data_IF_751990808644
#
_entry.id   IF_751990808644
#
_cell.length_a   1.000
_cell.length_b   1.000
_cell.length_c   1.000
_cell.angle_alpha   90.00
_cell.angle_beta   90.00
_cell.angle_gamma   90.00
#
_symmetry.space_group_name_H-M   'P 1'
#
loop_
_entity.id
_entity.type
_entity.pdbx_description
1 polymer ?
#
# COMPACT_ATOMS: atom_id res chain seq x y z
N UNK A 1 -45.82 2.85 -21.02
CA UNK A 1 -44.75 2.79 -19.99
C UNK A 1 -43.72 1.55 -19.91
N UNK A 2 -42.57 1.45 -20.37
CA UNK A 2 -41.43 0.62 -20.35
C UNK A 2 -40.27 1.32 -19.46
N UNK A 3 -40.26 1.01 -17.78
CA UNK A 3 -39.28 1.47 -17.20
C UNK A 3 -37.75 0.03 -17.70
N UNK A 4 -36.79 0.97 -18.58
CA UNK A 4 -35.93 0.40 -18.78
C UNK A 4 -34.91 0.00 -16.71
N UNK A 5 -35.00 -1.07 -17.09
CA UNK A 5 -33.87 -1.49 -15.97
C UNK A 5 -32.31 -1.29 -16.18
N UNK A 6 -31.98 -0.27 -15.65
CA UNK A 6 -30.69 0.15 -15.80
C UNK A 6 -30.18 -0.93 -14.93
N UNK A 7 -28.81 -1.43 -15.83
CA UNK A 7 -28.42 -2.41 -15.57
C UNK A 7 -27.26 -2.19 -14.56
N UNK A 8 -27.31 -2.41 -12.98
CA UNK A 8 -26.68 -1.96 -12.40
C UNK A 8 -24.62 -2.84 -12.82
N UNK A 9 -24.25 -2.42 -13.50
CA UNK A 9 -22.93 -2.68 -13.53
C UNK A 9 -22.22 -2.74 -12.73
N UNK A 10 -21.64 -4.42 -12.33
CA UNK A 10 -21.14 -4.37 -11.15
C UNK A 10 -19.59 -4.09 -11.48
N UNK A 11 -19.85 -3.38 -10.06
CA UNK A 11 -18.25 -2.37 -9.83
C UNK A 11 -17.07 -3.68 -9.68
N UNK A 12 -16.48 -4.64 -10.40
CA UNK A 12 -15.85 -5.68 -10.71
C UNK A 12 -14.51 -4.87 -9.89
N UNK A 13 -14.72 -5.10 -8.57
CA UNK A 13 -13.29 -4.76 -7.42
C UNK A 13 -12.13 -4.96 -7.87
N UNK A 14 -11.44 -3.70 -7.42
CA UNK A 14 -9.92 -4.14 -8.11
C UNK A 14 -9.63 -5.46 -7.50
N UNK A 15 -9.80 -5.69 -6.42
CA UNK A 15 -9.53 -7.22 -5.38
C UNK A 15 -9.78 -8.13 -6.57
N UNK A 16 -11.25 -8.28 -7.25
CA UNK A 16 -11.55 -9.46 -8.40
C UNK A 16 -10.71 -9.39 -9.30
N UNK A 17 -9.68 -8.26 -10.13
CA UNK A 17 -8.57 -8.54 -11.15
C UNK A 17 -7.39 -9.05 -10.58
N UNK A 18 -7.22 -9.13 -9.15
CA UNK A 18 -6.11 -10.15 -8.18
C UNK A 18 -6.89 -11.03 -8.11
N UNK A 19 -7.77 -12.21 -7.86
CA UNK A 19 -7.98 -13.03 -7.81
C UNK A 19 -6.69 -14.24 -8.09
N UNK A 20 -6.78 -14.18 -9.36
CA UNK A 20 -5.60 -15.18 -10.03
C UNK A 20 -4.41 -15.09 -9.53
N UNK A 21 -4.34 -14.17 -8.96
CA UNK A 21 -2.75 -13.71 -8.11
C UNK A 21 -2.54 -14.04 -6.72
N UNK A 22 -3.75 -14.95 -6.07
CA UNK A 22 -4.33 -14.44 -4.48
C UNK A 22 -3.06 -15.68 -3.94
N UNK A 23 -2.60 -16.43 -4.38
CA UNK A 23 -1.13 -17.08 -3.42
C UNK A 23 -0.31 -16.31 -3.31
N UNK A 24 0.21 -15.42 -4.43
CA UNK A 24 1.29 -14.94 -4.37
C UNK A 24 0.95 -13.40 -3.65
N UNK A 25 -0.34 -13.03 -3.85
CA UNK A 25 -0.54 -11.96 -2.23
C UNK A 25 -0.30 -12.51 -1.52
N UNK A 26 -0.67 -13.52 -0.69
CA UNK A 26 -0.83 -14.28 0.75
C UNK A 26 0.27 -14.56 0.76
N UNK A 27 1.63 -15.33 0.00
CA UNK A 27 2.51 -15.34 0.15
C UNK A 27 3.50 -13.78 0.89
N UNK A 28 3.15 -12.73 -0.30
CA UNK A 28 3.78 -11.32 -0.29
C UNK A 28 3.46 -11.34 1.19
N UNK A 29 1.65 -11.10 1.80
CA UNK A 29 1.27 -10.71 2.87
C UNK A 29 2.03 -11.71 4.22
N UNK A 30 2.47 -12.91 4.06
CA UNK A 30 3.28 -13.62 4.95
C UNK A 30 4.62 -13.53 5.38
N UNK A 31 5.23 -12.84 4.40
CA UNK A 31 6.40 -12.33 4.25
C UNK A 31 6.51 -11.15 5.32
N UNK A 32 5.68 -10.20 4.53
CA UNK A 32 5.46 -8.60 5.30
C UNK A 32 5.37 -9.02 7.05
N UNK A 33 4.60 -10.02 7.31
CA UNK A 33 3.87 -10.46 8.72
C UNK A 33 4.68 -11.13 9.13
N UNK A 34 5.76 -11.64 9.07
CA UNK A 34 7.09 -12.53 9.25
C UNK A 34 8.31 -11.35 9.79
N UNK A 35 8.33 -10.26 8.32
CA UNK A 35 9.24 -9.47 8.61
C UNK A 35 9.20 -8.39 9.55
N UNK A 36 7.99 -7.91 9.75
CA UNK A 36 7.33 -6.64 10.49
C UNK A 36 7.30 -7.10 12.16
N UNK A 37 7.23 -8.39 12.42
CA UNK A 37 7.21 -8.78 13.69
C UNK A 37 8.36 -8.76 14.24
N UNK A 38 9.68 -9.40 13.29
CA UNK A 38 10.85 -9.46 13.47
C UNK A 38 11.28 -8.14 14.16
N UNK A 39 11.05 -6.93 13.91
CA UNK A 39 11.28 -5.50 14.10
C UNK A 39 10.85 -5.27 15.51
N UNK A 40 9.85 -5.85 15.94
CA UNK A 40 9.24 -6.02 17.74
C UNK A 40 10.35 -6.57 18.29
N UNK A 41 11.12 -7.15 17.82
CA UNK A 41 12.08 -7.57 18.98
C UNK A 41 13.01 -7.11 19.24
N UNK A 42 13.24 -5.76 18.83
CA UNK A 42 14.32 -4.71 18.75
C UNK A 42 13.96 -3.97 20.16
N UNK A 43 12.95 -3.31 20.27
CA UNK A 43 12.38 -2.42 21.16
C UNK A 43 12.74 -3.41 22.91
N UNK A 44 12.29 -4.80 22.39
CA UNK A 44 12.13 -5.37 24.18
C UNK A 44 13.85 -6.17 24.19
N UNK A 45 14.83 -6.06 23.11
CA UNK A 45 16.25 -6.14 23.66
C UNK A 45 16.66 -5.05 24.34
N UNK A 46 16.16 -3.44 23.88
CA UNK A 46 16.42 -2.51 24.33
C UNK A 46 16.41 -2.07 26.07
N UNK A 47 14.87 -2.65 26.14
CA UNK A 47 14.35 -2.96 27.42
C UNK A 47 14.91 -3.49 28.07
N UNK A 48 15.31 -4.72 28.00
CA UNK A 48 16.17 -5.83 28.76
C UNK A 48 17.86 -5.34 28.78
N UNK A 49 18.12 -4.36 28.34
CA UNK A 49 19.34 -4.18 28.02
C UNK A 49 19.46 -2.73 29.38
N UNK A 50 18.40 -2.36 29.44
CA UNK A 50 17.99 -1.07 30.55
C UNK A 50 17.65 -1.52 31.65
N UNK A 51 17.16 -3.08 31.86
CA UNK A 51 16.82 -3.88 33.31
C UNK A 51 17.90 -4.71 34.02
N UNK A 52 18.94 -5.01 32.63
CA UNK A 52 20.00 -5.52 33.33
C UNK A 52 21.14 -4.59 33.84
N UNK A 53 21.04 -3.28 32.92
CA UNK A 53 21.78 -2.16 33.61
C UNK A 53 21.56 -1.61 34.62
N UNK A 54 20.22 -1.84 35.55
CA UNK A 54 19.74 -1.22 36.49
C UNK A 54 20.21 -2.51 38.03
N UNK A 55 19.97 -3.52 37.50
CA UNK A 55 20.79 -4.59 38.24
C UNK A 55 21.64 -4.76 38.40
N UNK A 56 22.55 -4.05 37.90
CA UNK A 56 24.47 -4.69 38.21
C UNK A 56 24.67 -5.77 36.83
N UNK A 57 23.95 -6.63 36.06
CA UNK A 57 24.18 -7.48 35.88
C UNK A 57 24.87 -7.56 34.04
N UNK A 58 24.82 -6.18 33.85
CA UNK A 58 24.90 -5.93 32.56
C UNK A 58 25.76 -6.54 31.82
N UNK A 59 25.82 -7.49 30.75
CA UNK A 59 26.70 -7.74 29.61
C UNK A 59 26.61 -6.78 28.51
N UNK A 60 27.29 -6.05 28.11
CA UNK A 60 27.28 -5.54 26.83
C UNK A 60 27.53 -5.99 25.40
N UNK A 61 28.22 -7.88 25.79
CA UNK A 61 28.10 -8.51 24.64
C UNK A 61 27.24 -9.53 24.04
N UNK A 62 26.64 -9.81 25.65
CA UNK A 62 25.33 -10.07 25.53
C UNK A 62 24.37 -9.45 24.77
N UNK A 63 23.99 -8.09 25.13
CA UNK A 63 23.08 -7.40 24.17
C UNK A 63 23.35 -6.90 22.59
N UNK A 64 24.60 -7.32 22.57
CA UNK A 64 25.32 -6.74 20.98
C UNK A 64 25.33 -7.57 20.27
N UNK A 65 25.45 -8.90 21.09
CA UNK A 65 25.33 -10.10 20.11
C UNK A 65 23.76 -10.51 19.76
N UNK A 66 22.69 -10.12 20.77
CA UNK A 66 21.26 -10.09 20.44
C UNK A 66 20.69 -9.29 19.55
N UNK A 67 21.18 -7.96 19.68
CA UNK A 67 21.06 -6.92 18.47
C UNK A 67 21.47 -7.29 17.03
N UNK A 68 22.74 -7.35 16.93
CA UNK A 68 23.31 -8.07 15.70
C UNK A 68 22.97 -9.13 14.79
N UNK A 69 21.85 -10.18 15.84
CA UNK A 69 21.53 -11.43 14.91
C UNK A 69 20.28 -10.92 14.87
N UNK A 70 19.50 -9.94 15.68
CA UNK A 70 18.03 -9.34 15.56
C UNK A 70 18.08 -8.81 13.82
N UNK A 71 18.78 -7.84 14.12
CA UNK A 71 19.13 -6.67 12.93
C UNK A 71 19.35 -7.71 11.42
N UNK A 72 20.54 -8.80 11.96
CA UNK A 72 20.80 -9.18 10.69
C UNK A 72 19.52 -10.60 9.59
N UNK A 73 19.12 -10.66 11.02
CA UNK A 73 17.62 -11.65 10.63
C UNK A 73 16.22 -10.59 10.15
N UNK A 74 16.02 -9.33 10.39
CA UNK A 74 15.60 -8.14 10.21
C UNK A 74 15.73 -8.29 8.85
N UNK A 75 17.37 -7.42 8.48
CA UNK A 75 17.34 -7.17 7.45
C UNK A 75 17.52 -8.47 6.03
N UNK A 76 17.52 -9.70 6.13
CA UNK A 76 17.61 -10.41 5.56
C UNK A 76 16.47 -10.79 5.21
N UNK A 77 14.95 -10.40 6.25
CA UNK A 77 13.57 -11.07 5.39
C UNK A 77 13.08 -9.72 5.13
N UNK A 78 13.66 -8.48 5.39
CA UNK A 78 13.42 -7.22 4.48
C UNK A 78 14.15 -7.38 3.03
N UNK A 79 15.17 -7.96 2.51
CA UNK A 79 15.49 -8.59 1.41
C UNK A 79 14.22 -9.25 0.83
N UNK A 80 14.46 -10.47 1.18
CA UNK A 80 13.24 -11.57 0.67
C UNK A 80 12.09 -11.23 0.60
N UNK A 81 11.30 -10.05 1.46
CA UNK A 81 9.94 -9.29 0.77
C UNK A 81 10.09 -8.79 0.09
N UNK A 82 11.08 -7.62 -0.17
CA UNK A 82 10.90 -6.95 -1.20
C UNK A 82 11.42 -7.39 -2.03
N UNK A 83 11.90 -8.55 -2.45
CA UNK A 83 12.44 -9.25 -3.83
C UNK A 83 10.89 -10.16 -4.04
N UNK A 84 9.92 -10.35 -3.07
CA UNK A 84 8.81 -11.57 -3.56
C UNK A 84 7.74 -10.37 -3.70
N UNK A 85 8.00 -9.12 -3.42
CA UNK A 85 7.30 -7.88 -3.72
C UNK A 85 7.33 -7.53 -4.77
N UNK A 86 8.36 -6.88 -5.40
CA UNK A 86 8.69 -6.44 -6.83
C UNK A 86 8.62 -7.45 -7.39
N UNK A 87 8.54 -8.98 -7.52
CA UNK A 87 8.62 -10.26 -8.64
C UNK A 87 6.94 -10.32 -8.72
N UNK A 88 6.36 -10.85 -7.67
CA UNK A 88 4.71 -10.42 -7.35
C UNK A 88 4.38 -9.29 -8.44
N UNK A 89 4.66 -7.98 -8.15
CA UNK A 89 4.03 -6.78 -9.30
C UNK A 89 4.33 -7.07 -10.57
N UNK A 90 5.51 -7.43 -10.84
CA UNK A 90 5.84 -7.37 -12.21
C UNK A 90 4.89 -8.28 -12.65
N UNK A 91 4.95 -9.77 -12.03
CA UNK A 91 3.95 -10.78 -12.97
C UNK A 91 2.82 -10.61 -12.83
N UNK A 92 2.18 -9.79 -11.96
CA UNK A 92 0.53 -8.85 -12.29
C UNK A 92 0.71 -8.11 -13.41
N UNK A 93 1.74 -7.41 -13.19
CA UNK A 93 1.89 -6.34 -14.44
C UNK A 93 1.88 -6.67 -15.45
N UNK A 94 2.96 -7.55 -16.05
CA UNK A 94 2.95 -8.73 -17.07
C UNK A 94 2.23 -9.04 -17.78
N UNK A 95 1.27 -10.21 -16.80
CA UNK A 95 -0.30 -10.69 -17.28
C UNK A 95 -1.09 -9.77 -17.34
N UNK A 96 -1.51 -8.48 -16.65
CA UNK A 96 -2.60 -7.55 -16.97
C UNK A 96 -2.33 -7.03 -18.71
N UNK A 97 -0.61 -6.38 -18.63
CA UNK A 97 -0.44 -5.98 -20.03
C UNK A 97 -0.63 -6.80 -20.99
N UNK A 98 -0.66 -8.37 -21.05
CA UNK A 98 -0.50 -9.37 -21.92
C UNK A 98 -1.41 -9.69 -22.10
N UNK A 99 -2.88 -9.31 -21.20
CA UNK A 99 -4.22 -9.95 -21.73
C UNK A 99 -5.00 -8.70 -22.16
N UNK A 100 -4.43 -7.44 -21.38
CA UNK A 100 -5.35 -6.28 -22.37
C UNK A 100 -4.30 -6.09 -23.81
N UNK A 101 -3.31 -6.28 -23.75
CA UNK A 101 -2.91 -6.28 -25.32
C UNK A 101 -3.61 -7.36 -26.48
N UNK A 102 -3.37 -8.51 -25.98
CA UNK A 102 -4.48 -10.01 -26.93
C UNK A 102 -5.72 -9.17 -26.59
N UNK A 103 -6.78 -8.95 -25.54
CA UNK A 103 -8.07 -8.21 -26.11
C UNK A 103 -8.28 -6.85 -27.14
N UNK A 104 -7.21 -6.04 -26.94
CA UNK A 104 -7.06 -4.92 -27.84
C UNK A 104 -6.72 -5.05 -29.55
N UNK A 105 -5.91 -6.29 -29.68
CA UNK A 105 -5.92 -6.86 -30.58
C UNK A 105 -6.63 -7.46 -31.29
N UNK A 106 -7.66 -8.11 -30.58
CA UNK A 106 -8.76 -8.51 -30.76
C UNK A 106 -10.00 -7.62 -31.82
N UNK A 107 -9.82 -6.59 -30.92
CA UNK A 107 -10.74 -5.52 -31.82
C UNK A 107 -11.20 -5.60 -33.00
N UNK A 108 -12.35 -4.98 -33.32
CA UNK A 108 -12.18 -4.34 -34.63
C UNK A 108 -11.98 -2.91 -34.56
N UNK A 109 -11.82 -2.06 -35.93
CA UNK A 109 -11.33 -0.64 -35.95
C UNK A 109 -11.87 -0.02 -35.52
N UNK A 110 -13.08 0.16 -35.82
CA UNK A 110 -14.56 0.80 -35.12
C UNK A 110 -14.29 1.02 -33.46
N UNK A 111 -14.60 0.12 -32.97
CA UNK A 111 -14.53 -0.42 -31.41
C UNK A 111 -12.72 0.70 -31.25
N UNK A 112 -11.62 0.60 -31.62
CA UNK A 112 -10.58 1.02 -30.93
C UNK A 112 -10.30 2.46 -31.11
N UNK A 113 -11.43 3.07 -32.63
CA UNK A 113 -11.66 4.54 -32.74
C UNK A 113 -12.81 5.36 -31.69
N UNK A 114 -13.34 4.24 -31.08
CA UNK A 114 -14.59 4.56 -30.39
C UNK A 114 -14.38 5.17 -29.10
N UNK A 115 -13.90 4.17 -28.43
CA UNK A 115 -12.90 3.84 -27.03
C UNK A 115 -11.49 5.06 -26.91
N UNK A 116 -10.80 5.79 -28.00
CA UNK A 116 -9.78 6.72 -28.17
C UNK A 116 -8.87 5.96 -28.12
N UNK A 117 -7.71 5.18 -28.91
CA UNK A 117 -6.40 5.72 -28.96
C UNK A 117 -5.79 5.27 -28.15
N UNK A 118 -5.91 7.29 -27.66
CA UNK A 118 -4.99 7.30 -26.24
C UNK A 118 -5.48 6.98 -24.81
N UNK A 119 -6.26 7.19 -25.08
CA UNK A 119 -7.29 5.98 -23.82
C UNK A 119 -6.75 4.71 -23.67
N UNK A 120 -6.48 4.02 -24.29
CA UNK A 120 -6.24 2.38 -24.17
C UNK A 120 -4.83 2.13 -24.47
N UNK A 121 -4.21 3.25 -24.98
CA UNK A 121 -2.72 3.39 -24.07
C UNK A 121 -2.42 3.80 -22.72
N UNK A 122 -3.03 4.63 -22.52
CA UNK A 122 -3.16 4.94 -20.98
C UNK A 122 -3.62 3.87 -19.94
N UNK A 123 -4.46 2.98 -20.34
CA UNK A 123 -4.62 1.69 -19.78
C UNK A 123 -4.13 0.52 -19.95
N UNK A 124 -3.35 0.70 -20.87
CA UNK A 124 -1.97 -0.86 -20.86
C UNK A 124 -0.94 0.15 -20.32
N UNK A 125 -0.53 1.36 -19.80
CA UNK A 125 0.43 1.71 -19.64
C UNK A 125 0.14 2.12 -17.84
N UNK A 126 -0.19 3.19 -17.91
CA UNK A 126 0.01 3.90 -16.36
C UNK A 126 -1.21 3.22 -15.76
N UNK A 127 -2.11 3.00 -16.12
CA UNK A 127 -3.09 2.32 -15.10
C UNK A 127 -2.75 0.75 -14.98
N UNK A 128 -2.18 -0.11 -15.77
CA UNK A 128 -1.52 -0.97 -14.83
C UNK A 128 0.20 -0.80 -14.48
N UNK A 129 0.47 -0.28 -14.16
CA UNK A 129 1.94 0.34 -13.03
C UNK A 129 1.59 1.03 -11.92
N UNK A 130 0.03 1.24 -12.39
CA UNK A 130 -0.53 2.12 -10.54
C UNK A 130 -1.06 0.50 -9.99
N UNK A 131 -1.72 -0.18 -10.72
CA UNK A 131 -2.19 -2.04 -10.01
C UNK A 131 -1.24 -2.40 -9.82
N UNK A 132 -0.14 -2.38 -10.49
CA UNK A 132 1.25 -3.26 -10.12
C UNK A 132 2.18 -2.32 -8.83
N UNK A 133 2.14 -0.97 -8.79
CA UNK A 133 2.39 -0.35 -7.47
C UNK A 133 1.54 -0.43 -6.25
N UNK A 134 -0.01 -0.62 -6.62
CA UNK A 134 -0.82 -0.72 -5.27
C UNK A 134 -0.16 -2.55 -4.92
N UNK A 135 -0.18 -3.60 -5.76
CA UNK A 135 0.41 -5.10 -5.07
C UNK A 135 1.76 -4.86 -4.81
N UNK A 136 2.61 -4.49 -5.39
CA UNK A 136 3.81 -3.90 -4.46
C UNK A 136 3.93 -3.17 -3.40
N UNK A 137 3.29 -1.80 -2.94
CA UNK A 137 3.78 -1.18 -2.22
C UNK A 137 2.20 -0.74 -1.68
N UNK A 138 1.21 -0.85 -2.25
CA UNK A 138 -0.05 -0.62 -1.01
C UNK A 138 -0.78 -1.75 -0.07
N UNK A 139 -0.46 -2.94 -0.64
CA UNK A 139 -0.85 -4.44 -0.25
C UNK A 139 0.27 -4.31 1.28
N UNK A 140 1.29 -4.52 0.43
CA UNK A 140 2.57 -4.63 1.12
C UNK A 140 2.52 -3.60 2.59
N UNK A 141 2.77 -1.92 2.49
CA UNK A 141 2.18 -1.05 3.28
C UNK A 141 1.00 -1.79 4.79
N UNK A 142 -0.25 -1.37 3.74
CA UNK A 142 -1.62 -1.86 4.86
C UNK A 142 -1.20 -2.97 5.80
N UNK A 143 -0.48 -4.11 5.43
CA UNK A 143 -0.67 -5.35 6.09
C UNK A 143 0.58 -5.08 7.18
N UNK A 144 1.48 -4.30 6.71
CA UNK A 144 2.96 -3.63 7.48
C UNK A 144 2.04 -2.87 8.84
N UNK A 145 1.56 -2.21 8.25
CA UNK A 145 0.88 -0.83 9.19
C UNK A 145 -0.09 -1.52 10.02
N UNK A 146 -1.04 -2.06 9.71
CA UNK A 146 -1.63 -3.51 10.60
C UNK A 146 -1.19 -4.00 11.52
N UNK A 147 0.35 -4.76 11.45
CA UNK A 147 0.83 -5.85 12.37
C UNK A 147 2.09 -4.92 12.87
N UNK A 148 2.26 -3.98 12.86
CA UNK A 148 3.21 -2.86 13.06
C UNK A 148 2.26 -2.06 14.39
N UNK A 149 1.26 -1.72 14.03
CA UNK A 149 0.07 -0.84 14.99
C UNK A 149 -0.20 -2.10 16.39
N UNK A 150 -0.86 -3.06 16.04
CA UNK A 150 -1.69 -4.38 16.65
C UNK A 150 0.21 -4.68 17.23
N UNK A 151 0.71 -5.34 16.63
CA UNK A 151 2.09 -5.76 17.48
C UNK A 151 3.03 -4.75 18.45
N UNK A 152 2.97 -3.55 18.37
CA UNK A 152 3.33 -2.74 19.51
C UNK A 152 2.35 -2.44 20.58
N UNK A 153 1.08 -2.36 20.02
CA UNK A 153 0.16 -1.94 21.21
C UNK A 153 0.30 -3.57 22.45
N UNK A 154 0.33 -4.69 21.75
CA UNK A 154 0.45 -5.94 22.53
C UNK A 154 1.41 -5.88 23.14
N UNK A 155 2.73 -5.14 22.57
CA UNK A 155 4.07 -5.31 22.87
C UNK A 155 4.03 -4.20 24.20
N UNK A 156 3.06 -3.22 23.87
CA UNK A 156 3.34 -1.94 24.81
C UNK A 156 2.38 -2.34 26.72
N UNK A 157 1.21 -3.02 25.75
CA UNK A 157 0.58 -3.73 27.29
C UNK A 157 0.87 -5.12 28.08
N UNK A 158 2.30 -5.82 27.00
CA UNK A 158 2.97 -7.07 27.82
C UNK A 158 4.46 -6.10 28.79
N UNK A 159 4.99 -5.38 28.59
CA UNK A 159 6.06 -4.56 28.45
C UNK A 159 5.20 -3.67 30.50
N UNK A 160 4.38 -2.93 30.08
CA UNK A 160 3.60 -2.48 31.30
C UNK A 160 2.28 -1.61 30.71
N UNK A 161 1.22 -2.20 31.34
CA UNK A 161 -0.14 -2.23 30.85
C UNK A 161 -0.22 -0.66 31.44
N UNK A 162 0.30 -0.36 32.84
CA UNK A 162 -0.44 1.04 33.50
C UNK A 162 0.30 2.16 32.81
N UNK A 163 1.22 2.05 32.25
CA UNK A 163 1.87 3.19 31.31
C UNK A 163 1.54 3.04 29.93
N UNK A 164 0.89 1.69 29.50
CA UNK A 164 0.78 1.60 27.97
C UNK A 164 -0.79 2.43 27.95
N UNK A 165 -1.70 2.11 28.85
CA UNK A 165 -3.23 3.02 28.94
C UNK A 165 -3.24 4.15 28.01
N UNK A 166 -2.41 5.28 29.35
CA UNK A 166 -2.32 6.53 29.03
C UNK A 166 -2.00 6.41 27.50
N UNK A 167 -0.98 6.25 27.01
CA UNK A 167 -0.13 6.32 25.81
C UNK A 167 -1.59 5.60 24.46
N UNK A 168 -2.18 4.89 24.93
CA UNK A 168 -3.34 4.41 23.57
C UNK A 168 -4.32 5.12 23.77
N UNK A 169 -4.54 6.19 24.95
CA UNK A 169 -5.57 7.12 24.94
C UNK A 169 -5.06 8.19 23.67
N UNK A 170 -4.08 8.23 23.78
CA UNK A 170 -3.60 9.42 22.46
C UNK A 170 -3.83 9.36 21.28
N UNK A 171 -3.94 7.60 20.51
CA UNK A 171 -4.49 6.98 19.94
C UNK A 171 -5.55 8.00 18.78
N UNK A 172 -7.02 7.42 19.82
CA UNK A 172 -8.11 8.48 19.18
C UNK A 172 -8.22 9.71 18.93
N UNK A 173 -7.30 10.76 19.85
CA UNK A 173 -7.07 11.79 19.68
C UNK A 173 -6.38 12.13 18.38
N UNK A 174 -5.39 11.48 17.90
CA UNK A 174 -4.84 11.55 16.73
C UNK A 174 -5.38 11.13 15.67
N UNK A 175 -6.22 10.29 15.68
CA UNK A 175 -7.00 9.23 14.72
C UNK A 175 -7.89 10.15 14.49
N UNK A 176 -8.97 11.05 15.53
CA UNK A 176 -9.88 11.82 14.76
C UNK A 176 -9.67 13.57 14.09
N UNK A 177 -8.17 13.81 14.53
CA UNK A 177 -7.68 14.99 14.35
C UNK A 177 -6.99 14.62 12.32
N UNK A 178 -6.50 13.59 12.25
CA UNK A 178 -5.94 13.16 11.22
C UNK A 178 -7.50 12.81 10.03
N UNK A 179 -8.40 12.37 10.89
CA UNK A 179 -9.94 11.92 9.79
C UNK A 179 -10.41 13.41 9.42
N UNK A 180 -10.03 14.17 10.38
CA UNK A 180 -10.80 15.56 10.24
C UNK A 180 -9.94 16.42 9.19
N UNK A 181 -8.98 16.01 9.14
CA UNK A 181 -8.20 17.32 8.39
C UNK A 181 -7.70 16.36 6.92
N UNK A 182 -7.57 15.16 7.22
CA UNK A 182 -7.78 13.94 5.52
C UNK A 182 -9.30 14.72 4.57
N UNK A 183 -10.62 14.57 5.48
CA UNK A 183 -11.17 15.32 5.02
C UNK A 183 -11.52 16.58 3.66
N UNK A 184 -10.76 17.51 4.54
CA UNK A 184 -10.33 18.46 4.22
C UNK A 184 -9.73 18.37 3.15
N UNK A 185 -8.15 17.95 3.11
CA UNK A 185 -7.28 17.54 1.85
C UNK A 185 -8.03 17.08 1.05
N UNK A 186 -8.64 16.61 1.47
CA UNK A 186 -9.80 15.67 -0.20
C UNK A 186 -10.10 16.61 -0.52
N UNK A 187 -11.08 17.61 -0.28
CA UNK A 187 -12.08 18.78 -0.82
C UNK A 187 -11.35 20.03 -1.47
N UNK A 188 -9.82 19.88 -0.73
CA UNK A 188 -8.93 21.33 -1.33
C UNK A 188 -8.47 20.47 -2.61
N UNK A 189 -8.12 19.05 -2.61
CA UNK A 189 -8.04 18.43 -4.02
C UNK A 189 -8.95 18.43 -5.10
N UNK A 190 -9.67 18.29 -4.32
CA UNK A 190 -10.99 17.94 -5.79
C UNK A 190 -10.98 19.26 -6.71
N UNK A 191 -10.77 20.56 -5.58
CA UNK A 191 -11.20 22.23 -6.02
C UNK A 191 -9.62 22.21 -7.32
N UNK A 192 -8.74 21.44 -6.66
CA UNK A 192 -7.77 21.83 -7.43
C UNK A 192 -7.44 21.29 -8.71
N UNK A 193 -8.06 20.06 -8.49
CA UNK A 193 -7.97 19.52 -9.90
C UNK A 193 -9.45 20.15 -10.66
N UNK A 194 -10.05 20.41 -10.32
CA UNK A 194 -11.46 21.59 -11.38
C UNK A 194 -10.27 22.75 -11.94
N UNK A 195 -9.64 23.62 -11.21
CA UNK A 195 -8.78 24.53 -12.18
C UNK A 195 -8.06 24.15 -12.71
N UNK A 196 -6.97 22.72 -12.79
CA UNK A 196 -6.02 22.30 -13.72
C UNK A 196 -7.01 21.77 -14.93
N UNK A 197 -8.16 21.28 -14.84
CA UNK A 197 -9.15 21.09 -15.87
C UNK A 197 -9.18 21.91 -16.72
N UNK A 198 -9.86 22.79 -15.79
CA UNK A 198 -10.03 24.66 -16.48
C UNK A 198 -9.23 25.04 -17.19
N UNK A 199 -7.95 25.03 -17.02
CA UNK A 199 -6.06 25.57 -17.35
C UNK A 199 -6.45 24.52 -19.31
N UNK A 200 -6.05 23.32 -18.97
CA UNK A 200 -6.06 22.60 -19.82
C UNK A 200 -7.28 22.28 -20.81
N UNK A 201 -8.37 22.95 -20.62
CA UNK A 201 -9.44 23.39 -21.12
C UNK A 201 -9.51 25.07 -22.42
N UNK A 202 -8.96 26.04 -21.39
CA UNK A 202 -8.57 26.74 -21.79
C UNK A 202 -7.26 27.17 -23.28
N UNK A 203 -5.75 26.20 -22.55
CA UNK A 203 -5.56 26.02 -23.57
C UNK A 203 -5.79 25.58 -24.53
N UNK A 204 -6.28 24.77 -24.83
CA UNK A 204 -7.15 23.66 -25.82
C UNK A 204 -7.45 24.32 -26.85
N UNK A 205 -8.63 25.45 -26.02
CA UNK A 205 -9.52 26.02 -27.32
C UNK A 205 -8.40 27.09 -27.46
N UNK A 206 -7.75 27.63 -26.75
CA UNK A 206 -6.41 28.93 -27.01
C UNK A 206 -5.91 28.08 -28.18
N UNK A 207 -5.39 26.95 -28.62
CA UNK A 207 -4.05 26.64 -29.47
C UNK A 207 -5.26 26.12 -30.88
N UNK A 208 -6.33 25.61 -30.52
CA UNK A 208 -7.38 25.38 -31.41
C UNK A 208 -8.05 26.22 -32.16
N UNK A 209 -8.16 28.02 -31.21
CA UNK A 209 -8.89 28.97 -32.24
C UNK A 209 -7.43 29.66 -32.84
N UNK A 210 -6.11 29.45 -32.51
CA UNK A 210 -5.27 30.04 -33.44
C UNK A 210 -4.70 29.15 -34.42
N UNK A 211 -5.23 27.95 -34.69
CA UNK A 211 -4.66 26.96 -35.95
C UNK A 211 -6.07 27.15 -36.89
#
# INVERSE_FOLDING_TARGET
MSKNKVNKKSKGSIFSLLKPYRAMIALLVLFSLIGNAANLIIPRIIAKGIDTYTEGSFSYKIILVQFLIATTVIFLFSIFQTVVQTLTSERVGFKLRESLSQKISGQSFTFIQEMNPSKLLTNLTADVDSIKSFVSLGVSSIVSSVVMIIGTVILLLIIDWELALPVLMIIPSVAITFYIISKKIRVLFLRGREVIDWLNRVINESILGSA
#
